data_IF_114910059246
#
_entry.id   IF_114910059246
#
_cell.length_a   1.000
_cell.length_b   1.000
_cell.length_c   1.000
_cell.angle_alpha   90.00
_cell.angle_beta   90.00
_cell.angle_gamma   90.00
#
_symmetry.space_group_name_H-M   'P 1'
#
loop_
_entity.id
_entity.type
_entity.pdbx_description
1 polymer ?
#
# COMPACT_ATOMS: atom_id res chain seq x y z
N UNK A 1 5.07 26.30 -20.14
CA UNK A 1 5.00 25.87 -19.47
C UNK A 1 5.02 24.60 -18.90
N UNK A 2 5.34 23.97 -19.16
CA UNK A 2 5.07 23.73 -18.59
C UNK A 2 5.65 23.07 -18.38
N UNK A 3 6.88 22.90 -18.11
CA UNK A 3 7.28 22.22 -17.40
C UNK A 3 7.37 22.63 -15.93
N UNK A 4 6.17 22.57 -15.56
CA UNK A 4 5.71 22.62 -13.89
C UNK A 4 5.70 21.80 -13.91
N UNK A 5 5.45 20.53 -14.14
CA UNK A 5 5.07 19.47 -13.86
C UNK A 5 6.35 18.24 -14.49
N UNK A 6 7.41 18.83 -14.29
CA UNK A 6 8.57 17.98 -14.08
C UNK A 6 9.04 17.63 -13.29
N UNK A 7 9.14 16.69 -13.69
CA UNK A 7 9.38 15.13 -12.17
C UNK A 7 8.68 15.50 -11.13
N UNK A 8 7.52 15.94 -10.82
CA UNK A 8 7.11 16.17 -9.73
C UNK A 8 5.39 14.96 -10.25
N UNK A 9 5.35 13.94 -9.76
CA UNK A 9 3.68 13.30 -9.52
C UNK A 9 3.15 13.54 -8.37
N UNK A 10 2.24 13.28 -8.64
CA UNK A 10 0.97 13.36 -7.13
C UNK A 10 1.05 11.52 -7.31
N UNK A 11 1.44 11.47 -6.12
CA UNK A 11 1.51 9.96 -5.70
C UNK A 11 0.79 10.06 -4.22
N UNK A 12 -0.86 9.39 -4.55
CA UNK A 12 -1.67 8.88 -3.52
C UNK A 12 -1.50 7.55 -3.26
N UNK A 13 -0.83 7.85 -1.93
CA UNK A 13 -0.63 6.19 -1.22
C UNK A 13 -1.21 6.12 0.20
N UNK A 14 -2.00 4.75 -0.14
CA UNK A 14 -3.23 3.83 1.60
C UNK A 14 -1.87 3.34 2.00
N UNK A 15 -1.56 3.77 3.26
CA UNK A 15 -0.35 3.00 3.68
C UNK A 15 -1.45 2.36 4.84
N UNK A 16 -1.02 1.05 4.64
CA UNK A 16 -1.84 0.47 5.76
C UNK A 16 -0.72 -0.31 6.85
N UNK A 17 -1.07 0.42 8.08
CA UNK A 17 -0.07 -0.91 8.62
C UNK A 17 -0.77 0.11 10.50
N UNK A 18 -0.53 -1.46 11.50
CA UNK A 18 -1.38 -0.38 12.89
C UNK A 18 -0.78 0.44 13.56
N UNK A 19 1.00 0.48 13.32
CA UNK A 19 1.46 1.06 14.10
C UNK A 19 2.03 2.77 13.56
N UNK A 20 1.33 2.94 12.13
CA UNK A 20 1.31 4.06 11.31
C UNK A 20 1.31 5.67 11.66
N UNK A 21 -0.07 5.65 13.25
CA UNK A 21 -0.04 6.48 13.72
C UNK A 21 0.63 7.22 14.77
N UNK A 22 1.65 6.17 15.38
CA UNK A 22 2.49 6.37 16.43
C UNK A 22 4.07 7.04 16.20
N UNK A 23 4.25 8.24 17.32
CA UNK A 23 5.03 8.72 17.54
C UNK A 23 6.49 7.54 16.84
N UNK A 24 6.30 6.58 17.68
CA UNK A 24 7.89 5.39 17.28
C UNK A 24 7.50 4.83 16.12
N UNK A 25 6.67 5.28 14.94
CA UNK A 25 6.57 4.58 14.20
C UNK A 25 7.72 3.52 13.52
N UNK A 26 7.99 2.50 13.63
CA UNK A 26 8.89 2.14 12.36
C UNK A 26 9.66 2.70 11.55
N UNK A 27 8.63 2.88 10.11
CA UNK A 27 8.76 2.88 9.00
C UNK A 27 8.75 4.87 8.84
N UNK A 28 8.48 5.43 10.01
CA UNK A 28 8.49 6.90 9.91
C UNK A 28 9.91 7.56 8.99
N UNK A 29 10.75 7.49 9.42
CA UNK A 29 12.39 7.32 9.03
C UNK A 29 12.37 7.33 7.08
N UNK A 30 11.80 5.90 6.83
CA UNK A 30 11.37 5.34 5.34
C UNK A 30 10.41 6.80 4.69
N UNK A 31 9.33 6.90 5.55
CA UNK A 31 8.43 7.57 4.67
C UNK A 31 8.80 8.99 4.69
N UNK A 32 9.79 9.60 5.63
CA UNK A 32 10.37 10.53 5.19
C UNK A 32 11.39 10.89 3.69
N UNK A 33 11.97 9.89 3.83
CA UNK A 33 12.93 9.58 2.76
C UNK A 33 12.23 9.60 1.92
N UNK A 34 11.14 8.87 1.27
CA UNK A 34 10.33 9.16 -0.08
C UNK A 34 9.87 10.36 -0.04
N UNK A 35 9.44 10.91 0.82
CA UNK A 35 9.08 12.32 0.55
C UNK A 35 9.65 13.42 0.75
N UNK A 36 11.36 13.60 1.07
CA UNK A 36 12.41 14.24 0.95
C UNK A 36 12.64 13.67 -1.18
N UNK A 37 12.22 12.65 -1.69
CA UNK A 37 12.43 12.38 -2.68
C UNK A 37 11.46 12.81 -3.79
N UNK A 38 9.86 12.94 -3.44
CA UNK A 38 9.18 13.10 -4.32
C UNK A 38 7.94 14.29 -3.06
N UNK A 39 8.12 14.90 -3.30
CA UNK A 39 7.51 16.26 -2.45
C UNK A 39 5.53 16.45 -2.71
N UNK A 40 5.29 15.93 -3.87
CA UNK A 40 4.10 15.61 -4.04
C UNK A 40 3.68 14.71 -3.40
N UNK A 41 4.29 13.38 -3.00
CA UNK A 41 3.55 12.11 -2.60
C UNK A 41 2.54 12.40 -1.39
N UNK A 42 1.27 12.11 -1.26
CA UNK A 42 0.59 12.07 -0.39
C UNK A 42 0.01 10.69 0.46
N UNK A 43 0.64 10.56 1.35
CA UNK A 43 0.13 9.65 2.81
C UNK A 43 -1.56 9.78 3.20
N UNK A 44 -1.90 8.57 3.03
CA UNK A 44 -3.38 8.38 3.55
C UNK A 44 -3.30 7.18 4.52
N UNK A 45 -3.17 7.28 5.58
CA UNK A 45 -2.27 6.46 6.35
C UNK A 45 -4.24 5.79 7.46
N UNK A 46 -4.23 4.38 7.13
CA UNK A 46 -5.07 3.69 7.51
C UNK A 46 -4.19 2.41 8.79
N UNK A 47 -5.44 2.51 9.29
CA UNK A 47 -4.74 1.09 10.74
C UNK A 47 -5.33 -0.11 10.67
N UNK A 48 -6.44 -0.66 9.49
CA UNK A 48 -6.72 -1.88 9.98
C UNK A 48 -7.08 -1.65 7.95
N UNK A 49 -7.50 -3.29 7.55
CA UNK A 49 -7.96 -3.66 6.18
C UNK A 49 -9.51 -3.52 5.91
N UNK A 50 -10.29 -3.10 7.01
CA UNK A 50 -11.57 -2.65 7.37
C UNK A 50 -11.42 -1.36 6.66
N UNK A 51 -10.75 -0.87 7.19
CA UNK A 51 -10.65 0.94 6.68
C UNK A 51 -10.22 1.24 5.65
N UNK A 52 -8.93 0.33 5.43
CA UNK A 52 -8.24 0.58 4.12
C UNK A 52 -9.74 0.86 3.01
N UNK A 53 -10.50 -0.49 3.47
CA UNK A 53 -11.59 -1.29 2.15
C UNK A 53 -12.87 -0.07 2.45
N UNK A 54 -13.16 0.62 3.15
CA UNK A 54 -13.94 1.09 3.08
C UNK A 54 -13.39 2.32 2.55
N UNK A 55 -12.30 3.44 2.77
CA UNK A 55 -12.03 4.08 2.15
C UNK A 55 -11.48 4.17 0.70
N UNK A 56 -11.14 3.22 -0.18
CA UNK A 56 -11.04 2.89 -0.99
C UNK A 56 -12.92 2.86 -1.85
N UNK A 57 -13.39 1.90 -1.09
CA UNK A 57 -15.16 1.83 -1.54
C UNK A 57 -15.90 3.29 -1.35
N UNK A 58 -15.51 4.39 -0.73
CA UNK A 58 -15.97 5.71 -0.71
C UNK A 58 -15.65 6.29 -2.20
N UNK A 59 -14.57 5.76 -2.54
CA UNK A 59 -14.02 6.73 -4.15
C UNK A 59 -13.84 5.91 -5.32
N UNK A 60 -14.66 4.39 -5.16
CA UNK A 60 -15.30 3.90 -5.93
C UNK A 60 -15.35 3.97 -7.36
N UNK A 61 -16.38 5.27 -7.94
CA UNK A 61 -16.43 5.66 -8.83
C UNK A 61 -15.13 6.34 -9.59
N UNK A 62 -14.37 7.29 -8.45
CA UNK A 62 -13.17 7.81 -9.17
C UNK A 62 -12.30 7.33 -9.56
N UNK A 63 -11.91 5.78 -9.03
CA UNK A 63 -10.93 5.15 -8.89
C UNK A 63 -11.46 4.15 -10.44
N UNK A 64 -11.78 3.74 -10.52
CA UNK A 64 -12.31 3.26 -11.41
C UNK A 64 -12.57 4.03 -12.76
N UNK A 65 -12.83 4.85 -12.54
CA UNK A 65 -13.16 6.32 -13.59
C UNK A 65 -11.49 6.78 -14.03
N UNK A 66 -10.43 6.41 -13.19
CA UNK A 66 -9.18 7.08 -13.52
C UNK A 66 -9.09 8.35 -13.03
N UNK A 67 -10.13 8.82 -12.77
CA UNK A 67 -9.86 10.01 -12.27
C UNK A 67 -8.83 10.15 -11.05
N UNK A 68 -9.08 9.36 -10.37
CA UNK A 68 -8.06 9.38 -9.04
C UNK A 68 -6.84 7.68 -9.08
N UNK A 69 -5.72 7.99 -9.03
CA UNK A 69 -4.69 6.77 -8.85
C UNK A 69 -4.11 6.79 -7.55
N UNK A 70 -4.52 5.28 -7.53
CA UNK A 70 -4.01 4.83 -5.81
C UNK A 70 -2.73 3.93 -5.78
N UNK A 71 -1.77 3.83 -4.76
CA UNK A 71 -1.06 2.90 -4.56
C UNK A 71 -1.26 2.48 -2.92
N UNK A 72 -1.03 1.00 -2.86
CA UNK A 72 -0.86 0.91 -1.89
C UNK A 72 0.37 -0.03 -1.33
N UNK A 73 0.53 0.43 0.07
CA UNK A 73 1.61 -0.50 0.93
C UNK A 73 0.74 -0.94 2.11
N UNK A 74 1.03 -1.85 2.54
CA UNK A 74 0.81 -3.04 3.65
C UNK A 74 1.87 -3.32 4.17
N UNK A 75 1.63 -3.40 5.62
CA UNK A 75 2.28 -4.54 6.57
C UNK A 75 1.78 -6.36 6.13
N UNK A 76 2.28 -7.09 6.65
CA UNK A 76 1.67 -8.46 6.79
C UNK A 76 0.83 -8.53 7.89
N UNK A 77 1.42 -8.36 8.55
CA UNK A 77 0.95 -8.39 10.22
C UNK A 77 0.41 -7.28 10.68
N UNK A 78 -0.63 -7.52 11.34
CA UNK A 78 -1.12 -6.18 11.84
C UNK A 78 -1.99 -6.89 13.35
N UNK A 79 -1.47 -6.30 14.47
CA UNK A 79 -1.96 -7.02 16.10
C UNK A 79 -3.60 -6.40 16.07
N UNK A 80 -3.88 -5.52 15.70
CA UNK A 80 -5.55 -5.13 15.76
C UNK A 80 -6.19 -5.25 15.11
N UNK A 81 -6.35 -6.65 14.65
CA UNK A 81 -7.12 -7.43 13.59
C UNK A 81 -6.96 -9.17 13.63
N UNK A 82 -8.07 -9.58 13.27
CA UNK A 82 -7.80 -11.11 13.91
C UNK A 82 -8.43 -11.63 12.23
N UNK A 83 -7.75 -12.37 12.13
CA UNK A 83 -5.96 -13.33 12.16
C UNK A 83 -5.07 -11.87 12.21
N UNK A 84 -4.16 -12.26 12.86
CA UNK A 84 -3.19 -10.77 12.70
C UNK A 84 -2.32 -11.01 11.41
N UNK A 85 -2.02 -12.22 11.52
CA UNK A 85 -0.52 -13.02 10.83
C UNK A 85 -0.32 -12.85 9.47
N UNK A 86 -1.96 -12.77 8.77
CA UNK A 86 -2.09 -12.83 7.44
C UNK A 86 -2.88 -11.40 6.35
N UNK A 87 -3.27 -10.31 7.85
CA UNK A 87 -3.78 -9.37 8.14
C UNK A 87 -3.40 -8.19 6.17
N UNK A 88 -2.33 -8.48 5.97
CA UNK A 88 -1.90 -8.30 4.49
C UNK A 88 -2.19 -8.81 3.10
N UNK A 89 -2.46 -10.10 3.60
CA UNK A 89 -2.48 -10.87 2.96
C UNK A 89 -3.93 -10.98 2.24
N UNK A 90 -5.45 -10.85 3.78
CA UNK A 90 -6.04 -10.23 3.04
C UNK A 90 -6.90 -9.12 2.42
N UNK A 91 -5.74 -8.00 2.72
CA UNK A 91 -6.14 -6.57 2.16
C UNK A 91 -6.00 -7.43 0.72
N UNK A 92 -4.95 -7.82 -0.09
CA UNK A 92 -4.54 -8.59 -1.08
C UNK A 92 -6.10 -8.80 -1.73
N UNK A 93 -6.83 -10.04 -0.48
CA UNK A 93 -7.57 -10.81 -1.72
C UNK A 93 -8.62 -10.00 -1.76
N UNK A 94 -8.97 -9.44 -0.41
CA UNK A 94 -10.55 -7.78 -0.65
C UNK A 94 -10.45 -7.47 -1.88
N UNK A 95 -8.85 -6.52 -2.46
CA UNK A 95 -8.74 -6.19 -4.07
C UNK A 95 -9.34 -6.39 -5.05
N UNK A 96 -9.01 -7.98 -4.77
CA UNK A 96 -9.47 -8.76 -5.87
C UNK A 96 -10.63 -9.05 -5.96
N UNK A 97 -11.37 -9.58 -4.85
CA UNK A 97 -12.58 -9.54 -4.72
C UNK A 97 -14.18 -8.76 -4.63
N UNK A 98 -13.63 -7.06 -4.90
CA UNK A 98 -14.46 -6.04 -4.60
C UNK A 98 -13.81 -5.52 -5.95
N UNK A 99 -13.30 -5.57 -6.86
CA UNK A 99 -13.09 -5.14 -8.22
C UNK A 99 -11.59 -3.71 -8.12
N UNK A 100 -11.06 -4.18 -7.15
CA UNK A 100 -9.65 -2.86 -7.14
C UNK A 100 -8.30 -4.02 -7.61
N UNK A 101 -8.46 -5.05 -8.59
CA UNK A 101 -7.55 -5.44 -8.59
C UNK A 101 -6.07 -4.52 -9.36
N UNK A 102 -6.98 -3.45 -9.81
CA UNK A 102 -6.12 -3.55 -10.84
C UNK A 102 -4.78 -1.95 -9.68
N UNK A 103 -5.19 -1.67 -8.83
CA UNK A 103 -4.37 -1.21 -8.09
C UNK A 103 -3.30 -2.05 -7.48
N UNK A 104 -1.92 -0.98 -7.82
CA UNK A 104 -1.15 -1.47 -7.22
C UNK A 104 -0.76 -2.02 -6.11
N UNK A 105 -0.32 -2.68 -5.05
CA UNK A 105 0.27 -3.15 -3.90
C UNK A 105 1.41 -3.74 -3.53
N UNK A 106 1.97 -3.14 -2.77
CA UNK A 106 3.55 -3.25 -2.20
C UNK A 106 3.11 -4.08 -0.68
N UNK A 107 2.93 -5.84 -0.22
CA UNK A 107 3.43 -6.00 0.99
C UNK A 107 5.00 -5.55 1.61
N UNK A 108 5.49 -4.69 2.48
CA UNK A 108 6.42 -4.65 2.74
C UNK A 108 6.49 -5.32 4.37
N UNK A 109 7.32 -6.13 4.74
CA UNK A 109 7.68 -7.00 5.43
C UNK A 109 8.85 -7.60 5.83
N UNK A 110 8.75 -8.38 7.05
CA UNK A 110 10.08 -8.89 7.56
C UNK A 110 10.75 -10.09 6.87
N UNK A 111 9.60 -11.17 6.49
CA UNK A 111 9.47 -12.32 5.87
C UNK A 111 8.63 -12.49 4.60
N UNK A 112 9.62 -12.42 3.34
CA UNK A 112 9.02 -12.64 1.90
C UNK A 112 7.93 -13.96 1.65
N UNK A 113 9.26 -15.22 2.39
CA UNK A 113 8.61 -16.10 1.95
C UNK A 113 7.15 -16.45 2.82
N UNK A 114 6.77 -16.03 4.21
CA UNK A 114 5.60 -16.01 4.80
C UNK A 114 4.77 -15.38 4.07
N UNK A 115 4.97 -14.03 3.37
CA UNK A 115 3.44 -13.20 3.07
C UNK A 115 3.52 -14.11 1.71
N UNK A 116 4.39 -14.65 0.84
CA UNK A 116 4.05 -15.51 -0.44
C UNK A 116 3.05 -16.70 0.07
N UNK A 117 3.33 -17.43 1.00
CA UNK A 117 2.85 -18.41 1.60
C UNK A 117 1.56 -18.24 1.86
N UNK A 118 1.14 -16.65 2.72
CA UNK A 118 -0.07 -16.90 2.98
C UNK A 118 -1.12 -16.23 2.06
N UNK A 119 -0.05 -15.19 0.86
CA UNK A 119 -0.96 -15.32 -0.42
C UNK A 119 -1.82 -16.12 -1.28
N UNK A 120 -0.51 -17.21 -1.04
CA UNK A 120 -1.21 -18.67 -1.57
C UNK A 120 -2.31 -19.27 -0.87
N UNK A 121 -2.44 -19.20 0.39
CA UNK A 121 -3.59 -19.94 0.73
C UNK A 121 -4.92 -19.22 0.91
N UNK A 122 -4.76 -17.88 0.49
CA UNK A 122 -5.95 -17.24 0.35
C UNK A 122 -6.43 -17.45 -1.24
N UNK A 123 -5.66 -17.99 -1.93
CA UNK A 123 -5.94 -17.94 -3.23
C UNK A 123 -6.07 -17.02 -4.14
N UNK A 124 -4.90 -15.95 -3.38
CA UNK A 124 -4.55 -14.88 -4.51
C UNK A 124 -3.98 -14.91 -6.12
N UNK A 125 -4.52 -14.20 -6.84
CA UNK A 125 -4.31 -14.25 -7.79
C UNK A 125 -3.02 -13.72 -8.28
N UNK A 126 -1.71 -13.80 -8.45
CA UNK A 126 -0.35 -12.96 -8.35
C UNK A 126 -0.55 -12.79 -9.80
N UNK A 127 0.10 -11.34 -9.82
CA UNK A 127 0.38 -10.84 -11.36
C UNK A 127 1.12 -9.38 -10.84
N UNK A 128 1.88 -8.73 -11.93
CA UNK A 128 2.73 -7.56 -11.92
C UNK A 128 2.39 -6.16 -10.65
N UNK A 129 0.92 -6.40 -10.53
CA UNK A 129 0.36 -5.56 -9.59
C UNK A 129 0.90 -5.74 -7.95
N UNK A 130 0.95 -6.90 -7.62
CA UNK A 130 0.87 -7.35 -6.47
C UNK A 130 2.84 -7.56 -5.62
N UNK A 131 3.34 -6.59 -5.12
CA UNK A 131 5.05 -6.83 -4.72
C UNK A 131 5.12 -7.66 -3.37
N UNK A 132 5.94 -8.23 -3.41
CA UNK A 132 6.39 -8.10 -1.83
C UNK A 132 7.82 -8.40 -1.44
N UNK A 133 8.34 -7.55 -0.82
CA UNK A 133 9.65 -6.98 -0.57
C UNK A 133 9.85 -6.84 0.73
N UNK A 134 11.24 -7.21 1.05
CA UNK A 134 11.70 -7.00 2.46
C UNK A 134 12.59 -6.02 2.84
N UNK A 135 13.11 -5.01 1.10
CA UNK A 135 14.00 -4.40 0.92
C UNK A 135 13.69 -2.64 1.17
N UNK A 136 14.10 -1.66 2.01
CA UNK A 136 13.27 -0.34 2.41
C UNK A 136 13.68 0.36 0.43
N UNK A 137 14.55 -0.05 0.00
CA UNK A 137 14.87 0.73 -0.95
C UNK A 137 13.73 0.30 -2.17
N UNK A 138 13.12 -0.97 -2.06
CA UNK A 138 12.40 -1.20 -3.15
C UNK A 138 10.96 -0.95 -2.62
N UNK A 139 10.53 -0.09 -1.61
CA UNK A 139 9.76 0.30 -0.44
C UNK A 139 9.71 1.90 -1.09
N UNK A 140 10.46 2.68 -1.11
CA UNK A 140 10.91 3.76 -1.38
C UNK A 140 10.76 4.29 -3.03
N UNK A 141 11.34 3.20 -3.52
CA UNK A 141 10.89 3.30 -5.27
C UNK A 141 9.85 3.16 -5.36
N UNK A 142 9.16 2.16 -5.21
CA UNK A 142 7.63 1.99 -4.70
C UNK A 142 6.88 3.62 -4.53
N UNK A 143 6.69 3.86 -3.24
CA UNK A 143 6.66 5.10 -3.27
C UNK A 143 6.56 6.41 -4.05
N UNK A 144 8.05 6.67 -4.53
CA UNK A 144 7.94 7.38 -5.35
C UNK A 144 7.61 7.86 -6.12
N UNK A 145 7.70 6.11 -7.62
CA UNK A 145 7.95 6.03 -8.82
C UNK A 145 6.34 6.63 -9.07
N UNK A 146 6.61 6.66 -10.36
CA UNK A 146 4.80 6.97 -11.08
C UNK A 146 4.28 6.04 -11.50
#
# INVERSE_FOLDING_TARGET
MRQIEIGLYVNNIVWVDDNILNANWENKGLMEMAYNKNRALKIIPKITTNTAMAFLKSFKTFIKGGTIKYKIISDMTRNNEYPADNAGARLVKYLQNNGFGDIEIMIFTSSKEKALRELKKLNVVMNGRIKVTTFTSDAINFLVSN
#
